data_IF_135500613264
#
_entry.id   IF_135500613264
#
_cell.length_a   1.000
_cell.length_b   1.000
_cell.length_c   1.000
_cell.angle_alpha   90.00
_cell.angle_beta   90.00
_cell.angle_gamma   90.00
#
_symmetry.space_group_name_H-M   'P 1'
#
loop_
_entity.id
_entity.type
_entity.pdbx_description
1 polymer ?
#
# COMPACT_ATOMS: atom_id res chain seq x y z
N UNK A 1 -11.42 -21.72 -56.53
CA UNK A 1 -11.67 -21.02 -55.65
C UNK A 1 -9.82 -20.83 -55.36
N UNK A 2 -9.59 -19.82 -55.97
CA UNK A 2 -8.13 -19.24 -55.80
C UNK A 2 -7.94 -18.14 -57.00
N UNK A 3 -7.70 -16.88 -56.46
CA UNK A 3 -7.96 -15.60 -57.83
C UNK A 3 -9.15 -14.73 -57.25
N UNK A 4 -8.97 -14.04 -56.20
CA UNK A 4 -9.09 -12.02 -55.48
C UNK A 4 -8.18 -11.47 -55.46
N UNK A 5 -7.31 -11.44 -56.07
CA UNK A 5 -6.05 -10.41 -56.34
C UNK A 5 -6.42 -9.31 -56.40
N UNK A 6 -5.54 -8.53 -55.23
CA UNK A 6 -4.87 -6.82 -55.52
C UNK A 6 -5.69 -6.03 -56.76
N UNK A 7 -6.10 -5.28 -56.26
CA UNK A 7 -6.55 -4.27 -56.78
C UNK A 7 -6.75 -2.93 -56.50
N UNK A 8 -7.14 -1.55 -56.50
CA UNK A 8 -6.93 -0.32 -56.64
C UNK A 8 -6.86 0.60 -55.61
N UNK A 9 -5.17 1.16 -56.34
CA UNK A 9 -4.82 1.99 -55.68
C UNK A 9 -5.75 3.16 -56.66
N UNK A 10 -5.87 4.23 -56.30
CA UNK A 10 -5.85 5.45 -57.02
C UNK A 10 -7.29 5.87 -58.15
N UNK A 11 -8.38 6.68 -57.15
CA UNK A 11 -9.28 7.50 -57.40
C UNK A 11 -9.54 8.68 -56.46
N UNK A 12 -9.67 9.84 -56.38
CA UNK A 12 -9.13 10.91 -57.30
C UNK A 12 -9.47 12.34 -56.34
N UNK A 13 -8.68 13.08 -56.79
CA UNK A 13 -8.86 14.45 -55.89
C UNK A 13 -9.85 15.39 -56.50
N UNK A 14 -10.26 16.34 -56.00
CA UNK A 14 -11.21 17.39 -55.85
C UNK A 14 -12.81 17.31 -56.09
N UNK A 15 -13.58 17.81 -55.05
CA UNK A 15 -14.76 18.19 -55.09
C UNK A 15 -14.77 19.58 -54.44
N UNK A 16 -14.02 20.89 -55.04
CA UNK A 16 -14.20 22.15 -54.29
C UNK A 16 -15.96 21.99 -54.77
N UNK A 17 -16.30 22.74 -53.21
CA UNK A 17 -18.06 23.00 -53.65
C UNK A 17 -18.64 23.33 -52.48
N UNK A 18 -18.57 25.15 -52.21
CA UNK A 18 -19.31 25.99 -52.10
C UNK A 18 -20.45 25.09 -51.12
N UNK A 19 -20.73 25.57 -50.10
CA UNK A 19 -21.89 25.97 -49.38
C UNK A 19 -21.99 25.02 -47.84
N UNK A 20 -21.89 25.45 -46.55
CA UNK A 20 -22.33 25.22 -45.33
C UNK A 20 -23.09 23.87 -45.00
N UNK A 21 -21.79 23.21 -43.76
CA UNK A 21 -22.16 23.18 -42.29
C UNK A 21 -20.99 21.80 -42.15
N UNK A 22 -20.69 22.23 -40.91
CA UNK A 22 -19.79 21.18 -40.56
C UNK A 22 -18.36 20.67 -40.74
N UNK A 23 -17.55 21.97 -40.70
CA UNK A 23 -15.96 21.76 -39.80
C UNK A 23 -16.07 20.66 -38.65
N UNK A 24 -16.34 19.32 -38.64
CA UNK A 24 -16.20 18.70 -37.50
C UNK A 24 -14.78 19.24 -37.38
N UNK A 25 -14.23 20.08 -36.83
CA UNK A 25 -12.86 20.35 -35.69
C UNK A 25 -13.27 19.29 -34.58
N UNK A 26 -12.65 18.19 -34.86
CA UNK A 26 -12.51 17.15 -33.71
C UNK A 26 -11.43 18.41 -32.41
N UNK A 27 -12.21 19.15 -31.80
CA UNK A 27 -11.43 20.21 -30.91
C UNK A 27 -10.79 18.79 -29.83
N UNK A 28 -9.80 18.24 -29.86
CA UNK A 28 -8.88 17.38 -28.59
C UNK A 28 -9.33 18.41 -27.28
N UNK A 29 -10.19 17.66 -26.23
CA UNK A 29 -10.73 18.27 -25.37
C UNK A 29 -9.73 17.80 -24.25
N UNK A 30 -9.04 18.42 -24.50
CA UNK A 30 -7.58 18.53 -23.20
C UNK A 30 -8.38 18.58 -22.05
N UNK A 31 -8.69 17.50 -21.24
CA UNK A 31 -9.05 17.13 -20.23
C UNK A 31 -8.28 17.64 -18.90
N UNK A 32 -8.43 18.99 -18.47
CA UNK A 32 -7.83 19.65 -17.84
C UNK A 32 -8.25 19.34 -16.22
N UNK A 33 -7.94 18.00 -15.84
CA UNK A 33 -8.15 17.76 -14.55
C UNK A 33 -7.59 18.78 -13.46
N UNK A 34 -8.39 19.73 -12.85
CA UNK A 34 -8.05 20.96 -12.01
C UNK A 34 -7.23 20.48 -10.43
N UNK A 35 -7.54 18.90 -10.59
CA UNK A 35 -6.37 18.24 -9.56
C UNK A 35 -5.06 17.96 -10.29
N UNK A 36 -4.31 18.07 -11.74
CA UNK A 36 -3.18 18.14 -11.99
C UNK A 36 -2.40 19.40 -10.93
N UNK A 37 -1.89 18.76 -10.16
CA UNK A 37 -0.15 19.29 -9.09
C UNK A 37 0.59 20.26 -9.88
N UNK A 38 0.90 21.39 -9.54
CA UNK A 38 1.83 21.96 -10.23
C UNK A 38 2.80 22.17 -9.82
N UNK A 39 3.45 21.02 -9.70
CA UNK A 39 4.89 20.86 -8.88
C UNK A 39 4.74 19.08 -8.54
N UNK A 40 5.65 18.39 -8.91
CA UNK A 40 6.21 17.41 -9.02
C UNK A 40 5.40 16.23 -10.11
N UNK A 41 5.83 15.10 -10.73
CA UNK A 41 5.59 14.69 -11.30
C UNK A 41 4.65 13.11 -10.46
N UNK A 42 3.13 13.20 -10.35
CA UNK A 42 2.22 12.05 -9.75
C UNK A 42 2.82 11.15 -10.53
N UNK A 43 3.46 10.30 -10.11
CA UNK A 43 3.98 8.69 -10.38
C UNK A 43 2.43 8.14 -10.03
N UNK A 44 1.98 7.12 -11.17
CA UNK A 44 0.90 6.18 -10.78
C UNK A 44 1.59 5.20 -10.18
N UNK A 45 1.08 4.99 -8.96
CA UNK A 45 1.75 3.49 -8.29
C UNK A 45 1.70 2.42 -9.47
N UNK A 46 2.95 1.47 -9.62
CA UNK A 46 2.74 0.48 -10.36
C UNK A 46 2.39 -0.90 -9.70
N UNK A 47 1.32 -1.32 -10.14
CA UNK A 47 0.90 -2.83 -9.53
C UNK A 47 2.50 -3.97 -9.71
N UNK A 48 2.42 -4.58 -8.40
CA UNK A 48 3.98 -5.42 -7.70
C UNK A 48 3.05 -6.86 -7.96
N UNK A 49 4.01 -7.35 -8.29
CA UNK A 49 3.95 -8.89 -8.19
C UNK A 49 3.88 -9.29 -6.60
N UNK A 50 2.68 -9.57 -5.86
CA UNK A 50 3.33 -10.50 -4.36
C UNK A 50 2.53 -11.41 -4.23
N UNK A 51 3.46 -12.46 -3.47
CA UNK A 51 3.25 -13.85 -2.83
C UNK A 51 1.38 -14.28 -2.32
N UNK A 52 0.88 -12.93 -1.89
CA UNK A 52 -0.38 -13.40 -1.58
C UNK A 52 -1.70 -12.24 -2.66
N UNK A 53 -1.07 -12.32 -3.60
CA UNK A 53 -2.00 -11.39 -4.89
C UNK A 53 -2.93 -12.92 -5.27
N UNK A 54 -4.24 -12.86 -5.88
CA UNK A 54 -4.80 -13.55 -5.80
C UNK A 54 -5.91 -14.30 -4.51
N UNK A 55 -6.39 -15.48 -5.13
CA UNK A 55 -7.66 -16.35 -4.57
C UNK A 55 -6.91 -17.25 -3.38
N UNK A 56 -5.57 -17.44 -3.99
CA UNK A 56 -5.03 -18.76 -3.27
C UNK A 56 -3.95 -17.68 -2.55
N UNK A 57 -3.31 -16.71 -2.55
CA UNK A 57 -2.16 -16.32 -2.62
C UNK A 57 -1.77 -16.37 -0.92
N UNK A 58 -0.54 -16.46 -0.55
CA UNK A 58 -0.32 -16.51 0.69
C UNK A 58 0.91 -15.61 1.39
N UNK A 59 0.74 -14.89 2.60
CA UNK A 59 2.37 -14.48 3.14
C UNK A 59 3.31 -15.25 3.18
N UNK A 60 4.65 -15.13 2.47
CA UNK A 60 5.66 -15.61 3.15
C UNK A 60 5.86 -15.02 4.28
N UNK A 61 5.96 -15.98 5.35
CA UNK A 61 6.40 -15.78 6.83
C UNK A 61 7.81 -14.91 6.74
N UNK A 62 8.95 -15.26 6.02
CA UNK A 62 10.10 -14.81 5.97
C UNK A 62 10.31 -13.08 5.68
N UNK A 63 9.39 -12.94 4.59
CA UNK A 63 9.31 -11.50 4.32
C UNK A 63 8.72 -11.24 5.63
N UNK A 64 7.33 -11.59 6.02
CA UNK A 64 6.59 -10.50 7.36
C UNK A 64 7.46 -10.80 8.58
N UNK A 65 8.68 -11.94 8.72
CA UNK A 65 9.38 -11.93 10.04
C UNK A 65 10.66 -10.48 9.66
N UNK A 66 10.98 -10.14 8.28
CA UNK A 66 12.00 -8.90 7.93
C UNK A 66 11.25 -8.27 8.51
N UNK A 67 9.84 -7.85 7.86
CA UNK A 67 8.88 -6.64 7.96
C UNK A 67 8.89 -6.31 9.39
N UNK A 68 8.29 -7.35 10.33
CA UNK A 68 8.56 -6.63 11.69
C UNK A 68 9.92 -6.06 12.33
N UNK A 69 11.38 -6.53 11.61
CA UNK A 69 12.50 -5.64 12.07
C UNK A 69 12.53 -4.53 11.65
N UNK A 70 12.09 -4.04 10.38
CA UNK A 70 12.24 -2.89 10.02
C UNK A 70 11.23 -2.06 10.46
N UNK A 71 9.82 -2.71 10.65
CA UNK A 71 9.18 -1.86 11.78
C UNK A 71 9.73 -1.53 13.24
N UNK A 72 10.45 -2.42 13.89
CA UNK A 72 10.74 -2.22 14.94
C UNK A 72 11.84 -1.15 15.11
N UNK A 73 12.95 -1.30 13.70
CA UNK A 73 14.40 -0.25 13.87
C UNK A 73 13.99 1.12 13.52
N UNK A 74 12.81 1.22 12.38
CA UNK A 74 12.64 2.37 11.23
C UNK A 74 11.66 3.17 11.94
N UNK A 75 10.20 2.11 11.91
CA UNK A 75 8.89 2.60 11.98
C UNK A 75 8.20 3.07 13.31
N UNK A 76 8.67 2.09 14.39
CA UNK A 76 8.55 2.04 16.08
C UNK A 76 8.78 3.48 16.39
N UNK A 77 9.38 4.80 16.01
CA UNK A 77 9.85 5.54 16.62
C UNK A 77 8.60 6.76 16.60
N UNK A 78 7.79 6.61 15.47
CA UNK A 78 7.12 7.45 14.97
C UNK A 78 5.08 7.33 14.75
N UNK A 79 5.49 5.53 14.41
CA UNK A 79 4.05 5.24 13.85
C UNK A 79 3.91 3.91 15.09
N UNK A 80 2.44 4.08 15.28
CA UNK A 80 1.93 2.97 16.14
C UNK A 80 1.47 1.89 15.34
N UNK A 81 1.17 0.85 16.45
CA UNK A 81 0.28 0.00 16.17
C UNK A 81 -0.38 -0.80 16.87
N UNK A 82 -0.96 0.47 18.04
CA UNK A 82 -1.72 -0.46 18.85
C UNK A 82 -3.32 -1.56 18.75
N UNK A 83 -3.22 -2.00 17.70
CA UNK A 83 -4.18 -2.74 17.33
C UNK A 83 -3.41 -4.10 17.07
N UNK A 84 -2.46 -4.51 17.44
CA UNK A 84 -1.11 -5.45 17.19
C UNK A 84 -0.68 -5.52 18.70
N UNK A 85 -1.41 -6.87 18.60
CA UNK A 85 -0.88 -7.83 20.00
C UNK A 85 0.51 -8.53 19.88
N UNK A 86 2.00 -8.55 20.71
CA UNK A 86 2.66 -9.29 20.26
C UNK A 86 2.41 -10.62 20.46
N UNK A 87 1.01 -11.38 20.97
CA UNK A 87 0.54 -12.74 20.69
C UNK A 87 0.65 -12.91 19.32
N UNK A 88 0.08 -12.01 18.94
CA UNK A 88 -0.68 -12.32 17.00
C UNK A 88 1.23 -12.91 16.43
N UNK A 89 2.43 -12.13 16.52
CA UNK A 89 3.56 -12.79 16.54
C UNK A 89 3.62 -14.46 16.24
N UNK A 90 2.98 -15.25 16.74
CA UNK A 90 2.48 -16.53 16.24
C UNK A 90 2.24 -16.90 14.99
N UNK A 91 1.36 -15.71 14.32
CA UNK A 91 1.01 -16.50 12.78
C UNK A 91 2.26 -16.31 12.11
N UNK A 92 3.06 -14.99 12.09
CA UNK A 92 4.34 -14.81 11.97
C UNK A 92 5.49 -16.38 11.85
N UNK A 93 4.81 -17.01 12.66
CA UNK A 93 5.81 -18.63 13.16
C UNK A 93 6.97 -18.32 14.43
N UNK A 94 6.37 -17.23 15.14
CA UNK A 94 7.61 -17.18 16.65
C UNK A 94 6.59 -17.91 17.41
N UNK A 95 7.54 -19.05 18.01
CA UNK A 95 7.19 -19.36 19.25
C UNK A 95 6.78 -18.76 20.48
N UNK A 96 6.05 -19.13 21.48
CA UNK A 96 5.65 -18.36 22.62
C UNK A 96 6.77 -17.99 23.43
N UNK A 97 7.98 -18.61 23.09
CA UNK A 97 9.08 -18.22 24.06
C UNK A 97 9.67 -17.38 23.88
N UNK A 98 9.72 -17.49 22.24
CA UNK A 98 10.60 -15.91 21.70
C UNK A 98 9.12 -14.87 21.50
N UNK A 99 7.83 -15.28 21.74
CA UNK A 99 7.58 -13.68 21.67
C UNK A 99 7.58 -13.21 22.94
N UNK A 100 7.56 -14.56 23.96
CA UNK A 100 7.37 -13.56 25.47
C UNK A 100 9.04 -12.70 25.77
N UNK A 101 10.34 -12.97 25.10
CA UNK A 101 10.92 -12.49 24.51
C UNK A 101 11.31 -11.45 24.10
N UNK A 102 10.47 -11.16 23.12
CA UNK A 102 10.44 -10.31 22.24
C UNK A 102 9.37 -8.60 22.88
N UNK A 103 8.37 -9.34 23.72
CA UNK A 103 7.31 -8.59 24.05
C UNK A 103 8.46 -7.63 25.37
N UNK A 104 9.05 -8.72 26.25
CA UNK A 104 10.02 -8.06 27.45
C UNK A 104 10.69 -7.43 27.06
N UNK A 105 10.86 -6.94 26.06
CA UNK A 105 12.02 -6.06 25.64
C UNK A 105 11.75 -4.21 25.43
N UNK A 106 9.41 -4.52 25.68
CA UNK A 106 9.53 -3.24 26.15
C UNK A 106 8.76 -2.98 26.99
N UNK A 107 9.26 -1.72 27.56
CA UNK A 107 8.50 -1.39 29.04
C UNK A 107 6.83 -0.63 28.56
N UNK A 108 6.24 -1.53 29.57
CA UNK A 108 4.75 -1.20 29.58
C UNK A 108 4.30 -0.46 30.86
N UNK A 109 3.43 1.06 30.73
CA UNK A 109 3.07 1.26 32.05
C UNK A 109 2.02 0.64 32.57
N UNK A 110 1.53 0.41 33.70
CA UNK A 110 0.82 -0.57 34.21
C UNK A 110 0.33 -0.11 35.67
N UNK A 111 -0.79 -0.23 36.21
CA UNK A 111 -1.25 -0.16 37.33
C UNK A 111 -2.80 -0.06 37.32
N UNK A 112 -3.17 0.95 38.64
CA UNK A 112 -2.46 0.80 40.15
C UNK A 112 -2.21 -0.31 40.79
N UNK A 113 -1.44 -0.41 41.82
CA UNK A 113 -0.63 -1.38 42.63
C UNK A 113 -1.27 -1.48 43.70
N UNK A 114 -1.17 -2.17 44.90
CA UNK A 114 -1.50 -1.94 45.75
C UNK A 114 -1.61 -1.09 47.00
N UNK A 115 -0.63 -0.32 46.47
CA UNK A 115 -0.39 1.02 47.28
C UNK A 115 -1.04 2.36 46.41
N UNK A 116 -1.87 1.83 45.44
CA UNK A 116 -2.46 3.07 44.34
C UNK A 116 -1.69 3.53 43.58
N UNK A 117 -0.21 2.96 43.48
CA UNK A 117 0.99 3.75 42.32
C UNK A 117 0.50 2.99 40.92
N UNK A 118 1.07 3.85 40.04
CA UNK A 118 1.22 3.09 38.74
C UNK A 118 2.98 2.69 38.65
N UNK A 119 2.95 1.97 37.88
CA UNK A 119 5.16 1.33 37.93
C UNK A 119 4.83 0.65 36.34
N UNK A 120 5.62 0.86 36.06
CA UNK A 120 6.09 0.00 34.81
C UNK A 120 7.05 -1.58 34.84
N UNK A 121 6.44 -2.22 33.94
CA UNK A 121 7.04 -3.46 33.81
C UNK A 121 7.44 -3.73 32.57
N UNK A 122 8.18 -5.38 31.89
CA UNK A 122 8.47 -5.59 31.17
C UNK A 122 7.44 -6.05 30.15
N UNK A 123 7.18 -6.31 29.06
CA UNK A 123 6.13 -6.52 28.29
C UNK A 123 5.57 -8.13 28.25
N UNK A 124 4.12 -8.13 28.57
CA UNK A 124 3.78 -9.32 28.31
C UNK A 124 3.30 -10.17 26.64
N UNK A 125 2.94 -11.28 26.35
CA UNK A 125 2.23 -11.26 25.41
C UNK A 125 0.93 -10.66 25.21
N UNK A 126 0.14 -10.13 25.45
CA UNK A 126 -1.18 -9.91 25.66
C UNK A 126 -1.37 -8.20 25.43
N UNK A 127 0.01 -7.58 25.50
CA UNK A 127 -0.08 -6.08 25.42
C UNK A 127 0.13 -5.69 23.81
N UNK A 128 -0.18 -4.90 23.39
CA UNK A 128 0.07 -4.33 22.25
C UNK A 128 1.25 -3.32 22.20
N UNK A 129 1.72 -3.28 20.71
CA UNK A 129 2.84 -2.42 20.14
C UNK A 129 2.57 -0.88 20.67
N UNK A 130 3.54 -0.68 21.99
CA UNK A 130 3.31 0.86 22.62
C UNK A 130 3.27 1.84 21.51
N UNK A 131 2.45 2.54 21.59
CA UNK A 131 2.34 3.79 20.96
C UNK A 131 3.88 4.62 21.41
N UNK A 132 4.69 5.24 20.19
CA UNK A 132 6.08 6.17 20.13
C UNK A 132 5.61 7.54 20.97
N UNK A 133 3.79 8.11 20.96
CA UNK A 133 3.81 9.21 21.77
C UNK A 133 2.16 8.90 22.76
N UNK A 134 2.32 9.88 23.62
CA UNK A 134 1.07 9.47 24.63
C UNK A 134 0.02 9.79 23.96
N UNK A 135 -0.29 10.95 23.06
CA UNK A 135 -0.94 11.38 22.50
C UNK A 135 -1.13 11.48 20.75
N UNK A 136 -1.95 12.33 20.02
CA UNK A 136 -2.17 12.56 18.91
C UNK A 136 -1.17 14.11 18.20
#
# INVERSE_FOLDING_TARGET
MKKILTSLALVGLVAAGTGVAGTWAFAAEEAHNAAAPTHFPINEPKEMSWSFTGPFGTYDKAQLQRGLKVYKEVCSACHSMNLVAFRTLSDLGYSDAQIKTFAAEYTIHDGPNDAGDMFDRPGKPSDHFPAPFANE
#
